data_IF_489626766802
#
_entry.id   IF_489626766802
#
_cell.length_a   1.000
_cell.length_b   1.000
_cell.length_c   1.000
_cell.angle_alpha   90.00
_cell.angle_beta   90.00
_cell.angle_gamma   90.00
#
_symmetry.space_group_name_H-M   'P 1'
#
loop_
_entity.id
_entity.type
_entity.pdbx_description
1 polymer ?
#
# COMPACT_ATOMS: atom_id res chain seq x y z
N UNK A 1 0.80 -7.98 17.40
CA UNK A 1 1.44 -7.15 16.17
C UNK A 1 -0.34 -6.59 16.16
N UNK A 2 0.16 -5.31 15.54
CA UNK A 2 -0.77 -5.13 15.36
C UNK A 2 -1.38 -5.65 13.17
N UNK A 3 -2.21 -5.96 13.05
CA UNK A 3 -2.84 -6.57 11.50
C UNK A 3 -2.54 -5.09 11.36
N UNK A 4 -2.23 -5.48 9.86
CA UNK A 4 -1.91 -4.17 8.79
C UNK A 4 -2.23 -4.76 7.48
N UNK A 5 -3.43 -3.99 6.65
CA UNK A 5 -3.86 -4.49 5.29
C UNK A 5 -3.74 -3.18 4.43
N UNK A 6 -2.88 -3.81 3.61
CA UNK A 6 -1.87 -3.10 2.28
C UNK A 6 -3.01 -3.53 1.44
N UNK A 7 -3.10 -2.29 0.33
CA UNK A 7 -3.77 -2.17 -1.06
C UNK A 7 -2.29 -2.22 -2.30
N UNK A 8 -1.43 -2.94 -2.51
CA UNK A 8 -0.77 -2.63 -3.42
C UNK A 8 -1.61 -2.33 -4.91
N UNK A 9 -1.14 -1.44 -5.63
CA UNK A 9 -1.28 -1.01 -6.93
C UNK A 9 -0.25 -0.81 -7.80
N UNK A 10 -0.26 -1.28 -9.12
CA UNK A 10 1.15 -1.28 -10.19
C UNK A 10 0.32 -1.98 -11.40
N UNK A 11 1.39 -1.27 -12.03
CA UNK A 11 0.78 -1.95 -13.73
C UNK A 11 1.83 -2.92 -13.91
N UNK A 12 3.33 -3.61 -13.29
CA UNK A 12 3.83 -4.63 -13.49
C UNK A 12 3.58 -6.04 -12.49
N UNK A 13 2.64 -6.82 -13.17
CA UNK A 13 2.64 -8.26 -11.97
C UNK A 13 3.46 -8.80 -11.36
N UNK A 14 4.64 -8.86 -11.82
CA UNK A 14 6.31 -9.58 -11.27
C UNK A 14 6.51 -8.79 -9.87
N UNK A 15 6.55 -7.40 -9.69
CA UNK A 15 6.97 -7.14 -9.05
C UNK A 15 5.48 -6.72 -7.83
N UNK A 16 4.35 -6.66 -7.98
CA UNK A 16 3.32 -6.87 -7.19
C UNK A 16 3.17 -8.19 -6.09
N UNK A 17 3.64 -9.12 -7.39
CA UNK A 17 3.71 -10.71 -6.41
C UNK A 17 4.81 -10.34 -5.49
N UNK A 18 6.15 -9.75 -6.03
CA UNK A 18 7.09 -9.67 -4.89
C UNK A 18 7.10 -8.85 -3.60
N UNK A 19 6.66 -7.79 -4.14
CA UNK A 19 5.71 -7.06 -2.89
C UNK A 19 4.48 -7.87 -1.99
N UNK A 20 3.64 -7.98 -2.51
CA UNK A 20 2.80 -9.35 -1.85
C UNK A 20 3.61 -10.13 -0.75
N UNK A 21 4.47 -10.93 -1.25
CA UNK A 21 5.48 -11.78 -0.55
C UNK A 21 6.46 -11.06 0.69
N UNK A 22 6.82 -10.19 0.47
CA UNK A 22 7.51 -9.32 1.38
C UNK A 22 6.56 -8.91 2.43
N UNK A 23 5.31 -8.39 1.74
CA UNK A 23 4.34 -8.04 2.96
C UNK A 23 4.02 -8.93 3.99
N UNK A 24 3.71 -10.07 3.44
CA UNK A 24 3.12 -11.15 4.20
C UNK A 24 4.05 -11.84 4.45
N UNK A 25 5.40 -11.64 4.12
CA UNK A 25 6.18 -12.41 5.23
C UNK A 25 6.56 -11.83 6.20
N UNK A 26 6.01 -10.52 6.75
CA UNK A 26 5.97 -10.36 8.26
C UNK A 26 4.55 -10.35 8.83
N UNK A 27 4.47 -11.11 10.14
CA UNK A 27 3.47 -10.96 11.23
C UNK A 27 2.62 -10.27 10.88
N UNK A 28 1.03 -10.97 10.95
CA UNK A 28 -0.23 -9.83 10.75
C UNK A 28 0.14 -8.87 9.49
N UNK A 29 0.64 -8.52 8.42
CA UNK A 29 0.43 -7.84 7.52
C UNK A 29 -0.23 -8.93 6.26
N UNK A 30 -1.31 -8.13 5.44
CA UNK A 30 -2.05 -8.77 4.52
C UNK A 30 -1.85 -7.74 3.36
N UNK A 31 -1.89 -8.38 1.94
CA UNK A 31 -1.44 -7.77 0.97
C UNK A 31 -2.64 -8.16 -0.07
N UNK A 32 -3.32 -6.76 -0.49
CA UNK A 32 -4.31 -7.39 -1.37
C UNK A 32 -3.29 -6.50 -3.13
N UNK A 33 -2.95 -7.51 -4.30
CA UNK A 33 -2.70 -6.70 -5.29
C UNK A 33 -3.53 -6.34 -6.28
N UNK A 34 -3.69 -4.98 -6.91
CA UNK A 34 -4.37 -4.53 -8.00
C UNK A 34 -3.65 -4.11 -9.20
N UNK A 35 -4.09 -4.15 -10.85
CA UNK A 35 -3.36 -3.37 -11.27
C UNK A 35 -4.28 -2.14 -12.44
N UNK A 36 -5.71 -2.65 -11.86
CA UNK A 36 -6.69 -1.96 -12.11
C UNK A 36 -7.13 -0.61 -10.82
N UNK A 37 -6.59 0.77 -11.90
CA UNK A 37 -6.89 1.98 -10.44
C UNK A 37 -8.28 2.21 -10.22
N UNK A 38 -9.58 2.13 -11.06
CA UNK A 38 -10.64 2.48 -10.99
C UNK A 38 -11.26 1.33 -9.65
N UNK A 39 -10.73 0.14 -9.98
CA UNK A 39 -11.05 -0.65 -8.47
C UNK A 39 -10.66 -0.06 -7.25
N UNK A 40 -9.43 0.53 -7.25
CA UNK A 40 -8.66 1.09 -5.94
C UNK A 40 -9.53 1.76 -4.77
N UNK A 41 -10.45 2.86 -5.66
CA UNK A 41 -11.28 3.51 -4.91
C UNK A 41 -12.22 2.67 -4.45
N UNK A 42 -13.10 2.08 -5.08
CA UNK A 42 -13.98 1.39 -4.38
C UNK A 42 -14.01 0.80 -3.33
N UNK A 43 -12.44 -0.29 -3.43
CA UNK A 43 -12.04 -1.14 -2.53
C UNK A 43 -11.97 -0.28 -0.83
N UNK A 44 -11.20 0.63 -1.63
CA UNK A 44 -10.53 1.60 -0.33
C UNK A 44 -12.13 1.96 0.65
N UNK A 45 -13.16 1.89 -0.57
CA UNK A 45 -14.54 2.62 0.63
C UNK A 45 -15.02 1.23 1.38
N UNK A 46 -15.00 0.25 1.03
CA UNK A 46 -15.80 -1.14 1.32
C UNK A 46 -14.94 -2.07 1.86
N UNK A 47 -13.41 -1.96 2.07
CA UNK A 47 -12.56 -2.61 3.26
C UNK A 47 -12.08 -2.09 3.87
N UNK A 48 -11.45 -2.70 4.98
CA UNK A 48 -10.22 -1.75 6.11
C UNK A 48 -8.99 -2.19 5.42
N UNK A 49 -8.73 -0.88 4.79
CA UNK A 49 -7.11 -0.48 4.35
C UNK A 49 -6.56 0.25 5.42
N UNK A 50 -5.11 -0.38 5.82
CA UNK A 50 -4.85 0.68 6.43
C UNK A 50 -2.81 1.97 5.72
N UNK A 51 -3.12 0.94 4.47
CA UNK A 51 -2.06 1.21 3.82
C UNK A 51 -2.15 1.35 2.16
N UNK A 52 -2.14 2.07 1.63
CA UNK A 52 -1.63 1.84 0.26
C UNK A 52 -0.74 2.10 -0.62
N UNK A 53 -0.07 1.49 -1.00
CA UNK A 53 1.23 1.12 -1.88
C UNK A 53 1.33 1.38 -3.61
N UNK A 54 1.71 2.47 -3.53
CA UNK A 54 2.23 2.86 -5.09
C UNK A 54 2.98 1.87 -5.33
N UNK A 55 3.35 1.39 -6.37
CA UNK A 55 4.07 0.51 -7.02
C UNK A 55 4.51 1.42 -8.74
N UNK A 56 5.49 0.81 -9.25
CA UNK A 56 5.74 1.05 -10.44
C UNK A 56 4.87 0.99 -11.38
N UNK A 57 4.72 2.12 -12.50
CA UNK A 57 3.78 2.16 -14.02
C UNK A 57 2.54 3.06 -13.57
N UNK A 58 1.82 3.24 -13.16
CA UNK A 58 0.86 4.27 -12.72
C UNK A 58 1.37 5.43 -13.45
N UNK A 59 0.05 5.98 -13.53
CA UNK A 59 -0.07 7.34 -14.12
C UNK A 59 0.13 8.43 -12.64
N UNK A 60 0.73 9.51 -13.23
CA UNK A 60 1.14 10.91 -12.23
C UNK A 60 -0.03 10.85 -11.66
N UNK A 61 -1.32 11.73 -12.61
CA UNK A 61 -2.57 12.04 -12.33
C UNK A 61 -3.19 10.95 -11.38
N UNK A 62 -3.14 9.80 -11.39
CA UNK A 62 -4.00 8.74 -10.93
C UNK A 62 -3.38 8.36 -9.49
N UNK A 63 -1.71 8.24 -8.98
CA UNK A 63 -0.97 8.77 -8.40
C UNK A 63 -1.22 10.19 -6.98
N UNK A 64 -1.92 11.37 -8.01
CA UNK A 64 -2.23 13.12 -7.06
C UNK A 64 -3.44 12.28 -6.42
N UNK A 65 -4.42 11.47 -7.41
CA UNK A 65 -5.80 11.50 -7.07
C UNK A 65 -6.27 10.49 -6.19
N UNK A 66 -5.84 9.85 -5.74
CA UNK A 66 -5.47 8.73 -5.05
C UNK A 66 -5.15 9.21 -3.47
N UNK A 67 -4.26 9.83 -3.47
CA UNK A 67 -3.54 10.28 -2.42
C UNK A 67 -4.87 11.41 -1.73
N UNK A 68 -4.94 12.47 -2.39
CA UNK A 68 -6.30 13.30 -2.63
C UNK A 68 -7.73 12.47 -2.06
N UNK A 69 -7.97 11.40 -2.36
CA UNK A 69 -9.10 10.72 -2.14
C UNK A 69 -8.92 9.85 -0.86
N UNK A 70 -7.41 9.58 -0.60
CA UNK A 70 -7.66 8.87 1.10
C UNK A 70 -7.44 9.85 2.33
N UNK A 71 -7.05 11.23 1.45
CA UNK A 71 -6.58 12.44 2.47
C UNK A 71 -8.63 12.87 3.18
N UNK A 72 -9.06 12.90 2.04
CA UNK A 72 -10.78 13.42 2.50
C UNK A 72 -11.68 12.28 2.55
N UNK A 73 -11.09 10.77 3.20
CA UNK A 73 -11.51 10.00 3.53
C UNK A 73 -12.04 9.93 5.30
N UNK A 74 -13.02 9.45 5.68
CA UNK A 74 -13.22 9.19 6.96
C UNK A 74 -12.68 7.96 7.79
N UNK A 75 -11.65 7.79 6.91
CA UNK A 75 -10.58 6.06 7.18
C UNK A 75 -9.01 6.10 7.51
N UNK A 76 -8.70 6.50 8.15
CA UNK A 76 -6.76 6.46 8.84
C UNK A 76 -6.25 5.45 7.86
N UNK A 77 -6.37 6.26 6.24
CA UNK A 77 -5.32 5.41 5.74
C UNK A 77 -3.84 5.85 5.04
N UNK A 78 -3.17 5.53 5.25
CA UNK A 78 -1.47 6.17 4.72
C UNK A 78 -0.95 5.77 3.09
N UNK A 79 -0.60 6.51 2.73
CA UNK A 79 -0.32 5.89 1.11
C UNK A 79 1.46 6.44 1.42
N UNK A 80 1.82 5.36 0.39
CA UNK A 80 3.01 5.27 0.55
C UNK A 80 3.54 5.17 -1.27
N UNK A 81 4.78 5.97 -1.05
CA UNK A 81 5.11 5.55 -2.76
C UNK A 81 6.37 4.92 -2.98
N UNK A 82 6.29 3.85 -3.60
CA UNK A 82 7.48 2.42 -3.55
C UNK A 82 7.74 2.35 -4.95
N UNK A 83 8.88 3.15 -5.82
CA UNK A 83 9.77 2.98 -6.67
C UNK A 83 10.23 1.52 -6.98
N UNK A 84 10.54 1.06 -5.75
CA UNK A 84 11.65 -0.17 -5.72
C UNK A 84 12.86 0.24 -4.11
N UNK A 85 13.72 -0.54 -4.73
CA UNK A 85 14.49 -1.06 -3.19
C UNK A 85 13.92 -2.18 -2.30
N UNK A 86 15.26 -2.97 -2.10
CA UNK A 86 14.93 -4.17 -1.17
C UNK A 86 13.95 -3.90 -0.07
N UNK A 87 13.47 -5.13 0.48
CA UNK A 87 12.42 -5.45 1.32
C UNK A 87 13.05 -4.54 2.58
N UNK A 88 14.14 -4.36 3.03
CA UNK A 88 14.59 -3.47 3.85
C UNK A 88 14.21 -1.66 4.14
N UNK A 89 13.84 -1.39 2.86
CA UNK A 89 13.14 -0.36 2.43
C UNK A 89 11.87 -0.30 2.92
N UNK A 90 11.25 -1.29 2.33
CA UNK A 90 9.61 -1.09 2.45
C UNK A 90 9.31 -1.01 3.81
N UNK A 91 10.07 -1.98 4.36
CA UNK A 91 9.60 -2.28 5.87
C UNK A 91 10.24 -0.62 6.71
N UNK A 92 11.21 -0.48 6.71
CA UNK A 92 11.16 1.06 7.39
C UNK A 92 10.04 1.99 6.88
N UNK A 93 9.81 2.32 5.61
CA UNK A 93 8.59 2.79 5.29
C UNK A 93 7.50 3.33 6.33
N UNK A 94 6.80 1.79 6.24
CA UNK A 94 5.82 1.29 7.11
C UNK A 94 6.47 1.93 8.47
N UNK A 95 7.22 1.23 9.42
CA UNK A 95 7.86 1.65 10.70
C UNK A 95 8.04 3.20 10.61
N UNK A 96 8.30 4.03 10.19
CA UNK A 96 8.18 5.55 10.19
C UNK A 96 6.94 6.29 10.15
N UNK A 97 5.38 5.21 9.76
CA UNK A 97 4.48 6.16 9.42
C UNK A 97 4.02 5.35 11.02
N UNK A 98 4.45 4.33 11.22
CA UNK A 98 4.02 3.40 12.31
C UNK A 98 4.61 3.10 13.21
N UNK A 99 5.42 4.17 14.08
CA UNK A 99 6.02 3.58 15.35
C UNK A 99 6.15 2.90 16.49
N UNK A 100 5.08 3.07 16.85
CA UNK A 100 4.71 1.83 17.67
C UNK A 100 4.28 0.59 17.27
N UNK A 101 4.75 -0.13 15.97
CA UNK A 101 5.03 -1.69 15.67
C UNK A 101 6.26 -1.99 16.12
N UNK A 102 7.19 -1.28 16.46
CA UNK A 102 8.67 -1.86 16.79
C UNK A 102 8.60 -2.33 18.12
N UNK A 103 7.82 -2.35 18.88
CA UNK A 103 7.75 -2.61 20.59
C UNK A 103 6.96 -3.86 20.66
#
# INVERSE_FOLDING_TARGET
MKNLKFLVIGKNQEILETLKRIIENNEGWNAEIQSDEDFCYQYIKENQVDIVLLSSGLDEQFEKEIKVFCENLDKEVKVIDHYGGGSGLLKNEVYSLFPNLNN
#
